data_IF_116839992182
#
_entry.id   IF_116839992182
#
_cell.length_a   1.000
_cell.length_b   1.000
_cell.length_c   1.000
_cell.angle_alpha   90.00
_cell.angle_beta   90.00
_cell.angle_gamma   90.00
#
_symmetry.space_group_name_H-M   'P 1'
#
loop_
_entity.id
_entity.type
_entity.pdbx_description
1 polymer ?
#
# COMPACT_ATOMS: atom_id res chain seq x y z
N UNK A 1 -6.51 1.77 14.31
CA UNK A 1 -5.12 2.32 14.62
C UNK A 1 -5.39 3.69 14.87
N UNK A 2 -4.88 4.58 15.66
CA UNK A 2 -4.34 6.11 15.73
C UNK A 2 -3.39 6.02 14.44
N UNK A 3 -3.24 7.61 14.57
CA UNK A 3 -2.55 8.39 13.12
C UNK A 3 -1.19 7.96 12.93
N UNK A 4 -0.75 7.72 15.05
CA UNK A 4 0.35 7.35 15.43
C UNK A 4 0.69 5.94 14.81
N UNK A 5 0.19 5.33 15.08
CA UNK A 5 -0.10 3.82 14.83
C UNK A 5 0.00 2.81 13.44
N UNK A 6 -0.48 3.83 12.88
CA UNK A 6 -0.91 3.59 11.33
C UNK A 6 0.24 4.59 9.94
N UNK A 7 1.16 5.46 11.03
CA UNK A 7 2.32 5.97 10.36
C UNK A 7 3.12 5.31 10.86
N UNK A 8 3.62 4.68 12.12
CA UNK A 8 4.87 4.04 12.42
C UNK A 8 4.69 2.75 11.40
N UNK A 9 3.68 2.09 11.41
CA UNK A 9 3.22 0.99 10.36
C UNK A 9 3.98 1.02 8.89
N UNK A 10 3.42 2.20 8.66
CA UNK A 10 3.67 2.55 7.22
C UNK A 10 5.17 3.07 7.02
N UNK A 11 6.31 3.33 8.06
CA UNK A 11 7.39 3.80 7.83
C UNK A 11 8.14 2.39 7.94
N UNK A 12 7.71 1.02 8.77
CA UNK A 12 8.08 -0.03 9.39
C UNK A 12 8.80 -0.63 7.62
N UNK A 13 8.22 -0.49 6.63
CA UNK A 13 8.12 -1.04 5.15
C UNK A 13 9.43 -1.13 5.01
N UNK A 14 10.47 -1.88 4.24
CA UNK A 14 11.46 -1.63 3.89
C UNK A 14 11.29 -0.88 2.58
N UNK A 15 11.15 0.54 2.50
CA UNK A 15 10.77 0.62 0.92
C UNK A 15 12.04 1.82 0.77
N UNK A 16 12.99 1.01 -0.57
CA UNK A 16 14.26 1.69 -0.85
C UNK A 16 13.39 2.03 -2.64
N UNK A 17 14.38 3.49 -2.95
CA UNK A 17 13.80 3.64 -4.06
C UNK A 17 14.73 2.14 -5.61
N UNK A 18 13.72 1.58 -5.86
CA UNK A 18 14.34 0.14 -6.55
C UNK A 18 13.50 -0.64 -6.12
N UNK A 19 13.50 -0.84 -5.48
CA UNK A 19 12.54 -1.86 -4.31
C UNK A 19 10.96 -2.36 -4.80
N UNK A 20 10.63 -3.29 -4.25
CA UNK A 20 8.94 -3.64 -4.92
C UNK A 20 8.24 -2.76 -3.84
N UNK A 21 7.03 -2.18 -4.39
CA UNK A 21 6.10 -1.52 -3.07
C UNK A 21 4.86 -2.43 -2.69
N UNK A 22 5.00 -3.87 -3.24
CA UNK A 22 3.67 -4.52 -2.98
C UNK A 22 3.41 -4.95 -1.74
N UNK A 23 4.44 -5.14 -0.74
CA UNK A 23 3.94 -5.15 0.52
C UNK A 23 3.43 -4.42 1.23
N UNK A 24 3.62 -2.84 1.17
CA UNK A 24 2.97 -1.78 1.55
C UNK A 24 1.58 -1.42 1.05
N UNK A 25 1.71 -1.88 -0.33
CA UNK A 25 0.56 -1.49 -1.17
C UNK A 25 -0.67 -2.75 -0.74
N UNK A 26 -0.22 -3.80 -0.51
CA UNK A 26 -1.21 -4.76 -0.01
C UNK A 26 -1.85 -4.57 1.20
N UNK A 27 -1.05 -3.88 1.94
CA UNK A 27 -1.23 -3.58 3.66
C UNK A 27 -2.42 -2.59 3.68
N UNK A 28 -1.74 -1.27 2.78
CA UNK A 28 -2.76 -0.33 2.35
C UNK A 28 -4.26 -1.02 1.86
N UNK A 29 -4.37 -1.50 1.27
CA UNK A 29 -5.28 -1.93 0.48
C UNK A 29 -5.70 -2.69 1.28
N UNK A 30 -5.90 -3.71 2.23
CA UNK A 30 -6.60 -4.26 3.19
C UNK A 30 -7.58 -3.43 4.22
N UNK A 31 -6.41 -2.70 4.64
CA UNK A 31 -6.59 -1.54 5.12
C UNK A 31 -8.29 -0.56 4.78
N UNK A 32 -8.04 -0.23 4.01
CA UNK A 32 -8.81 0.52 3.06
C UNK A 32 -10.41 -0.69 2.56
N UNK A 33 -9.65 -1.60 2.41
CA UNK A 33 -10.80 -2.44 1.88
C UNK A 33 -11.83 -3.17 3.31
N UNK A 34 -11.43 -2.92 4.53
CA UNK A 34 -11.66 -3.53 6.04
C UNK A 34 -12.53 -2.37 6.16
N UNK A 35 -12.82 -0.86 5.47
CA UNK A 35 -13.54 0.36 5.61
C UNK A 35 -14.14 0.37 5.01
N UNK A 36 -14.40 -0.71 3.44
CA UNK A 36 -15.38 -0.41 2.22
C UNK A 36 -14.83 0.32 1.41
N UNK A 37 -13.68 1.02 1.49
CA UNK A 37 -13.20 1.70 0.39
C UNK A 37 -12.88 1.14 -0.74
N UNK A 38 -13.13 1.61 -2.12
CA UNK A 38 -12.36 0.74 -3.61
C UNK A 38 -11.39 0.74 -3.48
N UNK A 39 -10.33 -0.01 -3.75
CA UNK A 39 -9.17 0.19 -4.33
C UNK A 39 -8.78 -0.71 -5.29
N UNK A 40 -8.38 0.20 -6.19
CA UNK A 40 -7.79 -0.62 -7.46
C UNK A 40 -5.87 -0.40 -7.56
N UNK A 41 -5.25 -1.78 -8.04
CA UNK A 41 -4.21 -1.59 -8.02
C UNK A 41 -3.89 -1.44 -9.57
N UNK A 42 -2.72 -0.80 -10.14
CA UNK A 42 -1.97 -0.37 -11.63
C UNK A 42 -0.83 -1.00 -11.17
N UNK A 43 -0.44 -2.24 -11.73
CA UNK A 43 0.42 -2.70 -12.04
C UNK A 43 1.17 -2.23 -13.08
N UNK A 44 2.70 -1.83 -12.83
CA UNK A 44 3.68 -1.69 -14.10
C UNK A 44 4.27 -3.18 -14.55
N UNK A 45 4.84 -3.33 -16.06
CA UNK A 45 4.97 -4.30 -16.80
C UNK A 45 5.78 -5.66 -16.36
N UNK A 46 6.21 -5.36 -15.10
CA UNK A 46 7.33 -6.38 -14.57
C UNK A 46 6.51 -7.24 -13.15
N UNK A 47 5.31 -6.11 -13.04
CA UNK A 47 4.32 -6.80 -12.08
C UNK A 47 5.04 -6.73 -10.55
N UNK A 48 5.60 -6.00 -10.36
CA UNK A 48 6.88 -5.56 -9.14
C UNK A 48 6.43 -4.62 -8.34
N UNK A 49 6.02 -3.49 -9.35
CA UNK A 49 5.36 -2.45 -8.25
C UNK A 49 3.78 -2.22 -9.09
N UNK A 50 3.25 -1.37 -8.41
CA UNK A 50 1.93 -0.74 -8.53
C UNK A 50 1.62 0.33 -8.08
N UNK A 51 0.91 1.39 -8.79
CA UNK A 51 0.34 2.27 -8.10
C UNK A 51 -1.35 2.25 -7.47
N UNK A 52 -1.63 2.68 -6.63
CA UNK A 52 -2.92 2.36 -5.51
C UNK A 52 -3.75 3.70 -6.12
N UNK A 53 -5.07 3.09 -6.47
CA UNK A 53 -5.93 4.58 -7.00
C UNK A 53 -6.98 3.86 -5.95
N UNK A 54 -7.79 4.80 -5.65
CA UNK A 54 -8.73 5.05 -4.39
C UNK A 54 -10.16 5.99 -4.94
N UNK A 55 -11.20 6.44 -4.79
CA UNK A 55 -12.51 6.76 -4.99
C UNK A 55 -13.44 7.48 -3.85
#
# INVERSE_FOLDING_TARGET
MNVEEILAKLVSFPILGGQSNMTILNWIKEYLEFYKVEVNLVPNKSGNKASLHCR
#
